data_IF_837511675733
#
_entry.id   IF_837511675733
#
_cell.length_a   1.000
_cell.length_b   1.000
_cell.length_c   1.000
_cell.angle_alpha   90.00
_cell.angle_beta   90.00
_cell.angle_gamma   90.00
#
_symmetry.space_group_name_H-M   'P 1'
#
loop_
_entity.id
_entity.type
_entity.pdbx_description
1 polymer ?
#
# COMPACT_ATOMS: atom_id res chain seq x y z
N UNK A 1 -5.79 5.83 -10.46
CA UNK A 1 -5.47 5.92 -8.87
C UNK A 1 -5.67 4.34 -8.55
N UNK A 2 -4.88 4.10 -7.35
CA UNK A 2 -4.70 2.85 -6.93
C UNK A 2 -5.96 2.57 -5.21
N UNK A 3 -6.18 1.68 -6.05
CA UNK A 3 -7.03 1.58 -4.36
C UNK A 3 -6.40 0.18 -3.33
N UNK A 4 -6.41 -0.20 -2.81
CA UNK A 4 -6.26 -1.38 -1.65
C UNK A 4 -7.43 -1.14 -0.38
N UNK A 5 -8.13 -2.37 -0.51
CA UNK A 5 -8.74 -2.67 0.83
C UNK A 5 -7.61 -3.11 1.65
N UNK A 6 -8.60 -2.40 3.01
CA UNK A 6 -7.48 -3.23 4.17
C UNK A 6 -8.45 -3.57 5.13
N UNK A 7 -8.21 -4.68 5.67
CA UNK A 7 -8.98 -5.35 6.90
C UNK A 7 -7.87 -5.81 8.24
N UNK A 8 -8.50 -5.28 9.36
CA UNK A 8 -8.18 -5.71 10.71
C UNK A 8 -9.35 -6.54 11.60
N UNK A 9 -9.46 -7.39 11.80
CA UNK A 9 -10.54 -7.94 12.60
C UNK A 9 -11.70 -8.08 11.23
N UNK A 10 -13.02 -7.03 11.95
CA UNK A 10 -14.04 -6.94 11.25
C UNK A 10 -13.96 -5.30 10.81
N UNK A 11 -12.54 -4.69 11.04
CA UNK A 11 -12.54 -3.25 10.94
C UNK A 11 -12.25 -3.26 9.12
N UNK A 12 -12.26 -2.15 8.43
CA UNK A 12 -12.09 -2.18 6.82
C UNK A 12 -11.32 -0.74 6.77
N UNK A 13 -10.73 -0.65 5.58
CA UNK A 13 -10.29 0.87 5.07
C UNK A 13 -10.13 0.78 3.54
N UNK A 14 -10.08 1.77 3.06
CA UNK A 14 -9.04 2.33 1.93
C UNK A 14 -7.74 2.65 2.21
N UNK A 15 -6.47 2.26 1.53
CA UNK A 15 -5.68 3.02 1.04
C UNK A 15 -5.36 3.13 -0.37
N UNK A 16 -5.48 5.03 -0.49
CA UNK A 16 -5.28 5.27 -1.86
C UNK A 16 -4.24 5.78 -2.09
N UNK A 17 -3.84 6.02 -3.06
CA UNK A 17 -2.58 6.24 -4.17
C UNK A 17 -2.96 7.06 -5.62
N UNK A 18 -3.28 8.34 -5.39
CA UNK A 18 -2.95 9.38 -6.57
C UNK A 18 -2.07 9.60 -7.83
N UNK A 19 -1.18 8.68 -7.39
CA UNK A 19 0.56 8.92 -7.57
C UNK A 19 1.62 10.11 -7.30
N UNK A 20 0.65 10.89 -6.54
CA UNK A 20 0.90 11.81 -5.94
C UNK A 20 1.37 11.95 -4.16
N UNK A 21 0.39 10.93 -3.80
CA UNK A 21 0.08 10.76 -2.26
C UNK A 21 -0.69 9.63 -1.99
N UNK A 22 -0.06 9.34 -0.68
CA UNK A 22 -0.92 8.34 -0.16
C UNK A 22 -1.76 8.44 0.72
N UNK A 23 -3.01 7.79 0.69
CA UNK A 23 -3.44 8.40 2.18
C UNK A 23 -4.66 7.60 2.20
N UNK A 24 -5.84 7.31 3.33
CA UNK A 24 -6.23 6.64 3.74
C UNK A 24 -7.78 7.50 3.47
N UNK A 25 -8.62 6.04 3.17
CA UNK A 25 -10.73 6.75 3.21
C UNK A 25 -11.22 5.72 3.73
N UNK A 26 -12.23 6.54 4.05
CA UNK A 26 -13.21 5.66 5.36
C UNK A 26 -12.54 4.22 6.32
N UNK A 27 -11.80 4.43 6.67
CA UNK A 27 -10.66 3.37 7.48
C UNK A 27 -10.93 3.69 9.03
N UNK A 28 -11.57 2.49 9.70
CA UNK A 28 -11.46 2.62 10.98
C UNK A 28 -10.49 3.10 11.80
N UNK A 29 -10.44 3.74 13.14
CA UNK A 29 -9.33 4.50 14.12
C UNK A 29 -8.38 3.70 14.07
N UNK A 30 -8.40 2.32 14.24
CA UNK A 30 -7.17 1.38 14.56
C UNK A 30 -6.37 1.26 13.26
N UNK A 31 -7.13 0.87 12.21
CA UNK A 31 -6.41 0.70 11.17
C UNK A 31 -5.52 2.29 10.71
N UNK A 32 -6.10 3.39 10.71
CA UNK A 32 -5.97 4.79 10.66
C UNK A 32 -4.56 5.09 11.77
N UNK A 33 -4.64 4.43 12.70
CA UNK A 33 -3.06 4.58 13.39
C UNK A 33 -2.41 3.16 13.42
N UNK A 34 -2.37 2.18 12.83
CA UNK A 34 -1.54 0.92 12.76
C UNK A 34 -1.40 1.79 11.06
N UNK A 35 -2.00 2.39 10.01
CA UNK A 35 -0.95 2.40 8.74
C UNK A 35 -0.39 4.18 8.95
N UNK A 36 -0.85 4.98 9.31
CA UNK A 36 -0.15 6.66 9.41
C UNK A 36 1.30 6.34 9.50
N UNK A 37 2.09 5.73 10.34
CA UNK A 37 3.55 6.52 10.81
C UNK A 37 3.73 5.56 9.72
N UNK A 38 3.78 4.89 8.48
CA UNK A 38 4.30 4.33 7.53
C UNK A 38 3.98 4.83 5.94
N UNK A 39 3.04 6.09 6.56
CA UNK A 39 2.31 6.82 4.84
C UNK A 39 3.20 7.83 4.49
N UNK A 40 4.26 8.27 5.41
CA UNK A 40 5.29 9.83 5.33
C UNK A 40 6.88 9.33 5.60
N UNK A 41 7.36 8.56 5.70
CA UNK A 41 8.82 7.51 5.50
C UNK A 41 8.74 6.83 4.79
N UNK A 42 10.09 7.17 4.50
CA UNK A 42 11.00 5.79 3.16
C UNK A 42 10.75 4.63 3.66
N UNK A 43 10.40 3.47 2.99
CA UNK A 43 10.47 2.21 3.25
C UNK A 43 11.16 1.09 2.58
N UNK A 44 12.23 0.54 3.64
CA UNK A 44 13.27 -0.38 3.22
C UNK A 44 11.94 -1.87 3.17
N UNK A 45 12.70 -2.21 1.80
CA UNK A 45 12.03 -3.80 1.70
C UNK A 45 12.75 -4.32 1.24
N UNK A 46 12.84 -5.73 1.53
CA UNK A 46 13.63 -7.12 0.35
C UNK A 46 13.02 -7.15 -0.57
N UNK A 47 14.07 -7.23 -1.56
CA UNK A 47 14.17 -7.67 -2.91
C UNK A 47 14.43 -8.85 -3.12
N UNK A 48 13.84 -9.71 -4.17
CA UNK A 48 14.63 -11.15 -4.53
C UNK A 48 14.77 -11.44 -6.14
N UNK A 49 15.38 -10.56 -6.71
CA UNK A 49 15.88 -11.08 -8.25
C UNK A 49 16.53 -12.41 -8.26
N UNK A 50 16.39 -12.93 -9.74
CA UNK A 50 17.00 -14.11 -9.80
C UNK A 50 17.98 -14.11 -11.17
N UNK A 51 19.24 -14.23 -11.02
CA UNK A 51 20.23 -13.91 -12.27
C UNK A 51 20.86 -15.67 -12.00
N UNK A 52 20.04 -15.95 -13.40
CA UNK A 52 20.45 -16.87 -14.28
C UNK A 52 19.96 -18.13 -12.97
N UNK A 53 20.63 -18.69 -12.65
CA UNK A 53 20.08 -19.84 -11.47
C UNK A 53 20.34 -19.14 -10.05
N UNK A 54 21.12 -18.28 -10.16
CA UNK A 54 21.31 -17.75 -8.32
C UNK A 54 20.10 -16.94 -8.08
N UNK A 55 19.84 -17.03 -6.89
CA UNK A 55 18.71 -15.72 -6.08
C UNK A 55 19.77 -14.71 -5.79
N UNK A 56 19.65 -13.67 -5.70
CA UNK A 56 20.23 -12.29 -4.90
C UNK A 56 19.29 -11.91 -4.60
N UNK A 57 19.38 -11.48 -3.27
CA UNK A 57 18.36 -10.95 -2.03
C UNK A 57 19.32 -9.54 -1.86
N UNK A 58 18.96 -8.70 -1.86
CA UNK A 58 19.04 -7.29 -1.96
C UNK A 58 17.98 -6.03 -1.16
N UNK A 59 18.10 -4.96 -0.70
CA UNK A 59 17.43 -4.08 -0.36
C UNK A 59 16.87 -2.86 -1.20
N UNK A 60 15.87 -2.45 -0.83
CA UNK A 60 15.09 -1.44 -2.03
C UNK A 60 14.28 -0.05 -1.43
N UNK A 61 14.85 0.77 -1.23
CA UNK A 61 13.77 1.96 -0.62
C UNK A 61 12.89 2.45 -1.42
N UNK A 62 11.40 2.51 -1.17
CA UNK A 62 10.54 3.12 -1.84
C UNK A 62 10.09 4.46 -0.77
N UNK A 63 9.95 6.02 -1.36
CA UNK A 63 9.60 6.97 -1.25
C UNK A 63 8.54 7.30 -1.35
N UNK A 64 8.37 8.10 0.06
CA UNK A 64 6.74 8.86 0.11
C UNK A 64 6.33 9.25 -1.09
N UNK A 65 5.04 8.69 -0.92
CA UNK A 65 4.16 9.20 -1.98
C UNK A 65 4.30 8.34 -3.71
N UNK A 66 5.04 7.70 -3.39
CA UNK A 66 5.16 7.22 -4.99
C UNK A 66 3.96 5.77 -5.22
N UNK A 67 4.45 5.10 -6.56
CA UNK A 67 3.44 3.92 -6.60
C UNK A 67 4.46 2.95 -5.87
N UNK A 68 6.08 2.89 -6.09
CA UNK A 68 6.64 1.98 -5.04
C UNK A 68 6.03 1.74 -3.88
N UNK A 69 6.14 3.09 -3.33
CA UNK A 69 5.53 3.25 -1.83
C UNK A 69 4.44 2.49 -1.22
N UNK A 70 3.15 2.69 -2.18
CA UNK A 70 1.94 2.36 -2.47
C UNK A 70 2.38 0.35 -2.52
N UNK A 71 3.17 0.18 -3.59
CA UNK A 71 3.42 -0.96 -3.52
C UNK A 71 4.03 -1.75 -2.13
N UNK A 72 5.17 -1.23 -1.74
CA UNK A 72 6.16 -1.62 -0.62
C UNK A 72 5.22 -1.65 0.90
N UNK A 73 4.16 -0.77 0.80
CA UNK A 73 3.25 -0.58 1.96
C UNK A 73 2.30 -1.71 1.90
N UNK A 74 1.67 -2.45 0.83
CA UNK A 74 0.72 -3.54 0.77
C UNK A 74 1.47 -4.38 0.41
N UNK A 75 2.69 -5.08 -0.06
CA UNK A 75 3.26 -6.23 0.12
C UNK A 75 3.78 -6.57 0.98
N UNK A 76 4.30 -5.49 2.08
CA UNK A 76 5.84 -6.01 2.59
C UNK A 76 5.71 -5.32 3.82
N UNK A 77 5.10 -4.00 3.97
CA UNK A 77 4.59 -3.62 5.42
C UNK A 77 3.32 -3.39 6.18
N UNK A 78 2.05 -3.60 5.42
CA UNK A 78 0.67 -3.65 6.20
C UNK A 78 0.64 -4.67 7.06
N UNK A 79 1.18 -6.01 6.00
CA UNK A 79 0.90 -7.51 6.38
C UNK A 79 1.64 -7.84 7.52
N UNK A 80 2.66 -7.33 7.55
CA UNK A 80 3.70 -7.72 8.62
C UNK A 80 4.21 -6.98 9.43
N UNK A 81 3.69 -5.44 9.86
CA UNK A 81 4.33 -4.49 10.54
C UNK A 81 3.12 -4.27 11.08
N UNK A 82 2.18 -3.63 10.72
CA UNK A 82 0.98 -3.04 10.78
C UNK A 82 -0.41 -3.95 11.57
N UNK A 83 -0.02 -5.35 11.31
CA UNK A 83 -1.48 -6.22 11.52
C UNK A 83 -2.22 -6.02 10.66
N UNK A 84 -2.31 -5.14 9.23
CA UNK A 84 -3.18 -5.10 8.60
C UNK A 84 -2.83 -6.25 7.41
N UNK A 85 -4.37 -6.69 6.68
CA UNK A 85 -4.21 -7.67 6.01
C UNK A 85 -4.97 -6.63 4.90
N UNK A 86 -4.35 -6.98 3.80
CA UNK A 86 -4.77 -6.52 2.20
C UNK A 86 -5.39 -7.50 1.35
N UNK A 87 -6.84 -6.83 1.74
CA UNK A 87 -7.77 -7.94 0.85
C UNK A 87 -7.70 -8.13 -0.43
N UNK A 88 -7.73 -7.06 -1.57
CA UNK A 88 -7.71 -6.65 -2.90
C UNK A 88 -7.25 -5.40 -2.93
N UNK A 89 -6.73 -5.27 -4.37
CA UNK A 89 -5.78 -4.16 -5.15
C UNK A 89 -6.69 -3.90 -6.21
N UNK A 90 -7.03 -2.70 -6.71
CA UNK A 90 -7.39 -2.18 -7.89
C UNK A 90 -7.09 -0.87 -8.44
N UNK A 91 -7.23 -0.98 -9.59
CA UNK A 91 -7.88 0.89 -10.16
C UNK A 91 -8.55 1.32 -10.15
N UNK A 92 -8.70 2.42 -9.69
CA UNK A 92 -10.07 3.58 -9.52
C UNK A 92 -9.78 3.59 -11.37
N UNK A 93 -11.10 3.15 -11.66
CA UNK A 93 -11.46 3.32 -12.85
C UNK A 93 -12.22 4.95 -12.61
N UNK A 94 -12.13 5.59 -13.31
CA UNK A 94 -12.87 7.10 -13.08
C UNK A 94 -14.81 6.91 -13.32
N UNK A 95 -15.17 7.03 -12.73
CA UNK A 95 -16.71 7.33 -12.50
C UNK A 95 -16.71 9.08 -12.43
N UNK A 96 -16.43 9.73 -14.00
CA UNK A 96 -17.31 10.47 -13.90
C UNK A 96 -17.63 10.91 -15.30
N UNK A 97 -18.25 9.77 -16.14
CA UNK A 97 -19.12 10.44 -17.05
C UNK A 97 -20.48 10.58 -16.49
N UNK A 98 -20.66 11.80 -15.52
CA UNK A 98 -21.67 12.60 -15.36
C UNK A 98 -22.53 13.21 -16.92
N UNK A 99 -23.56 12.25 -17.29
CA UNK A 99 -23.94 12.71 -18.38
C UNK A 99 -25.03 13.86 -18.18
N UNK A 100 -24.97 15.22 -18.21
CA UNK A 100 -25.71 16.47 -18.35
C UNK A 100 -25.53 17.20 -19.42
#
# INVERSE_FOLDING_TARGET
>A
MMVALLQMGRLSGHLCCDGKRIYLENAAEEIVRAVTPYLSVPLVYKTQEWHGKERVTGEAVAEPGTMEHFSALVLHYLPCKAGVRVALVWPRTGEDEEDG
#
